data_IF_752605499046
#
_entry.id   IF_752605499046
#
_cell.length_a   1.000
_cell.length_b   1.000
_cell.length_c   1.000
_cell.angle_alpha   90.00
_cell.angle_beta   90.00
_cell.angle_gamma   90.00
#
_symmetry.space_group_name_H-M   'P 1'
#
loop_
_entity.id
_entity.type
_entity.pdbx_description
1 polymer ?
#
# COMPACT_ATOMS: atom_id res chain seq x y z
N UNK A 1 21.78 24.61 -25.10
CA UNK A 1 20.59 23.84 -25.52
C UNK A 1 20.44 22.36 -24.83
N UNK A 2 19.61 22.20 -23.82
CA UNK A 2 20.42 20.99 -22.73
C UNK A 2 18.93 20.41 -22.85
N UNK A 3 18.23 19.04 -23.64
CA UNK A 3 17.19 18.57 -23.81
C UNK A 3 17.06 17.37 -22.40
N UNK A 4 16.50 17.84 -21.65
CA UNK A 4 16.12 17.25 -20.12
C UNK A 4 14.61 15.92 -20.58
N UNK A 5 15.34 15.22 -21.43
CA UNK A 5 14.08 13.59 -21.22
C UNK A 5 15.01 12.38 -21.51
N UNK A 6 15.23 12.60 -20.46
CA UNK A 6 15.73 11.42 -19.58
C UNK A 6 14.83 10.98 -18.52
N UNK A 7 13.51 10.26 -19.04
CA UNK A 7 13.36 9.34 -18.17
C UNK A 7 13.59 8.12 -17.84
N UNK A 8 14.27 7.86 -16.59
CA UNK A 8 14.67 6.47 -16.61
C UNK A 8 13.50 5.26 -16.98
N UNK A 9 13.97 4.94 -18.26
CA UNK A 9 13.19 3.42 -18.56
C UNK A 9 13.80 2.52 -16.92
N UNK A 10 13.16 1.42 -17.22
CA UNK A 10 13.21 0.38 -15.58
C UNK A 10 12.96 0.54 -14.06
N UNK A 11 11.79 1.70 -13.92
CA UNK A 11 11.23 1.76 -12.44
C UNK A 11 10.00 0.89 -12.50
N UNK A 12 9.56 0.31 -13.13
CA UNK A 12 8.95 -0.66 -13.48
C UNK A 12 9.28 -1.73 -13.21
N UNK A 13 9.11 -2.51 -11.46
CA UNK A 13 9.16 -3.80 -10.81
C UNK A 13 8.84 -4.62 -12.27
N UNK A 14 9.40 -5.62 -13.28
CA UNK A 14 9.27 -6.20 -14.09
C UNK A 14 8.93 -7.23 -13.06
N UNK A 15 7.75 -8.22 -13.17
CA UNK A 15 7.62 -9.57 -12.56
C UNK A 15 8.21 -10.38 -13.34
N UNK A 16 9.42 -11.56 -12.30
CA UNK A 16 10.75 -12.22 -13.15
C UNK A 16 9.41 -13.33 -13.99
N UNK A 17 10.14 -13.28 -15.69
CA UNK A 17 9.23 -14.04 -16.54
C UNK A 17 8.61 -15.62 -16.46
N UNK A 18 9.14 -15.95 -15.01
CA UNK A 18 9.31 -17.39 -15.00
C UNK A 18 7.83 -17.51 -13.77
N UNK A 19 6.90 -16.47 -13.59
CA UNK A 19 6.01 -16.80 -13.02
C UNK A 19 4.52 -16.26 -13.58
N UNK A 20 3.55 -17.30 -13.90
CA UNK A 20 2.61 -17.04 -13.92
C UNK A 20 1.60 -16.21 -12.99
N UNK A 21 0.50 -15.72 -13.41
CA UNK A 21 -0.64 -14.67 -12.98
C UNK A 21 -0.85 -15.03 -11.36
N UNK A 22 -1.16 -16.63 -11.76
CA UNK A 22 -1.23 -17.56 -10.25
C UNK A 22 -0.16 -17.62 -9.24
N UNK A 23 1.05 -17.58 -9.76
CA UNK A 23 2.14 -17.41 -9.07
C UNK A 23 2.65 -16.54 -8.23
N UNK A 24 2.17 -15.37 -9.25
CA UNK A 24 2.43 -13.80 -8.35
C UNK A 24 1.57 -13.79 -7.28
N UNK A 25 0.10 -14.00 -7.39
CA UNK A 25 -0.84 -14.06 -6.62
C UNK A 25 -0.67 -14.80 -5.33
N UNK A 26 -0.12 -15.59 -5.67
CA UNK A 26 0.24 -16.79 -4.19
C UNK A 26 1.13 -16.03 -3.06
N UNK A 27 2.45 -15.52 -4.42
CA UNK A 27 2.98 -15.21 -3.57
C UNK A 27 2.90 -13.60 -2.77
N UNK A 28 1.96 -12.82 -3.55
CA UNK A 28 1.61 -11.79 -3.13
C UNK A 28 0.70 -11.92 -1.41
N UNK A 29 0.02 -13.02 -1.46
CA UNK A 29 -0.60 -13.52 -0.47
C UNK A 29 0.02 -13.80 0.89
N UNK A 30 0.91 -14.90 0.45
CA UNK A 30 1.72 -14.99 0.97
C UNK A 30 2.76 -13.99 1.82
N UNK A 31 3.02 -13.04 0.95
CA UNK A 31 3.43 -11.49 1.90
C UNK A 31 2.84 -11.02 2.60
N UNK A 32 1.28 -11.12 2.12
CA UNK A 32 -0.41 -9.93 2.87
C UNK A 32 0.21 -10.96 4.26
N UNK A 33 0.13 -12.24 4.28
CA UNK A 33 0.04 -13.08 5.53
C UNK A 33 1.21 -12.67 6.55
N UNK A 34 2.63 -12.34 6.08
CA UNK A 34 3.46 -12.23 6.58
C UNK A 34 3.35 -10.78 7.54
N UNK A 35 2.77 -10.01 5.89
CA UNK A 35 2.90 -8.84 7.13
C UNK A 35 1.91 -8.79 8.11
N UNK A 36 0.80 -9.35 7.86
CA UNK A 36 -0.35 -9.45 9.15
C UNK A 36 0.50 -9.62 10.53
N UNK A 37 1.31 -10.83 10.15
CA UNK A 37 2.09 -11.47 11.37
C UNK A 37 2.65 -10.54 11.89
N UNK A 38 3.14 -9.71 11.19
CA UNK A 38 4.11 -8.24 11.82
C UNK A 38 3.25 -7.16 12.72
N UNK A 39 1.93 -7.38 11.94
CA UNK A 39 1.16 -6.07 12.62
C UNK A 39 0.71 -6.91 14.28
N UNK A 40 0.22 -8.41 14.27
CA UNK A 40 -0.43 -8.91 15.35
C UNK A 40 0.89 -9.19 16.19
N UNK A 41 2.32 -9.04 16.41
CA UNK A 41 3.16 -9.23 17.01
C UNK A 41 3.02 -8.18 17.80
N UNK A 42 2.98 -6.81 17.02
CA UNK A 42 3.37 -5.68 17.35
C UNK A 42 2.12 -5.49 18.51
N UNK A 43 0.76 -5.39 18.16
CA UNK A 43 -0.32 -5.40 18.44
C UNK A 43 0.01 -6.01 20.39
N UNK A 44 0.31 -7.69 19.80
CA UNK A 44 0.37 -8.29 21.05
C UNK A 44 1.11 -7.48 22.34
N UNK A 45 2.32 -6.88 21.43
CA UNK A 45 3.19 -6.08 22.67
C UNK A 45 2.58 -4.96 23.02
N UNK A 46 1.97 -4.16 22.47
CA UNK A 46 0.97 -2.85 23.50
C UNK A 46 0.13 -3.28 24.02
N UNK A 47 -0.66 -4.38 23.64
CA UNK A 47 -1.71 -4.84 24.76
C UNK A 47 -1.45 -5.72 25.96
N UNK A 48 -0.03 -5.88 25.82
CA UNK A 48 0.03 -7.37 27.20
C UNK A 48 -0.50 -8.40 26.45
N UNK A 49 -0.11 -9.69 27.71
CA UNK A 49 -0.30 -10.77 27.46
C UNK A 49 -2.07 -11.45 27.81
N UNK A 50 -2.66 -10.57 28.49
CA UNK A 50 -4.10 -10.46 28.90
C UNK A 50 -5.05 -9.74 27.73
N UNK A 51 -4.61 -8.86 27.16
CA UNK A 51 -5.05 -7.92 25.91
C UNK A 51 -6.03 -8.53 24.95
N UNK A 52 -7.00 -8.47 24.44
CA UNK A 52 -7.79 -8.38 23.51
C UNK A 52 -7.32 -8.54 22.26
N UNK A 53 -6.82 -9.46 21.46
CA UNK A 53 -5.76 -9.32 20.28
C UNK A 53 -7.01 -9.00 18.98
N UNK A 54 -7.79 -9.63 18.90
CA UNK A 54 -9.14 -9.21 18.49
C UNK A 54 -9.64 -7.67 18.18
N UNK A 55 -9.67 -7.53 19.43
CA UNK A 55 -10.44 -5.76 19.45
C UNK A 55 -9.38 -4.82 19.15
N UNK A 56 -8.21 -5.28 19.79
CA UNK A 56 -7.05 -4.70 19.37
C UNK A 56 -6.82 -4.02 17.84
N UNK A 57 -7.12 -5.36 17.05
CA UNK A 57 -6.90 -5.68 15.53
C UNK A 57 -7.77 -4.97 14.95
N UNK A 58 -9.07 -5.26 15.23
CA UNK A 58 -10.04 -4.20 14.66
C UNK A 58 -9.91 -2.62 14.47
N UNK A 59 -9.73 -2.13 15.75
CA UNK A 59 -9.07 -0.67 16.14
C UNK A 59 -8.39 -0.93 15.26
N UNK A 60 -7.32 -1.50 14.98
CA UNK A 60 -6.35 -0.82 14.19
C UNK A 60 -6.20 -0.59 12.74
N UNK A 61 -7.44 -1.57 12.21
CA UNK A 61 -7.65 -2.08 10.79
C UNK A 61 -8.81 -0.31 10.49
N UNK A 62 -9.61 -0.20 11.62
CA UNK A 62 -10.60 1.07 11.49
C UNK A 62 -9.71 2.14 11.18
N UNK A 63 -8.50 2.36 12.10
CA UNK A 63 -7.76 3.60 11.76
C UNK A 63 -6.98 3.45 10.44
N UNK A 64 -6.41 2.35 10.11
CA UNK A 64 -5.92 2.49 8.81
C UNK A 64 -6.59 2.47 7.83
N UNK A 65 -7.87 2.18 7.65
CA UNK A 65 -9.03 2.39 6.44
C UNK A 65 -9.27 3.88 6.59
N UNK A 66 -9.09 4.64 7.89
CA UNK A 66 -9.78 5.94 7.44
C UNK A 66 -8.37 6.81 7.11
N UNK A 67 -7.45 6.33 7.56
CA UNK A 67 -6.11 7.40 6.93
C UNK A 67 -5.90 6.84 5.30
N UNK A 68 -6.11 5.43 5.01
CA UNK A 68 -6.24 5.42 3.46
C UNK A 68 -7.27 6.26 2.55
N UNK A 69 -8.52 5.99 3.29
CA UNK A 69 -9.34 6.92 2.93
C UNK A 69 -9.28 8.63 2.34
N UNK A 70 -8.60 9.06 3.41
CA UNK A 70 -7.99 10.10 3.52
C UNK A 70 -7.24 10.28 1.76
N UNK A 71 -6.22 9.91 2.55
CA UNK A 71 -4.88 9.56 1.05
C UNK A 71 -5.72 9.76 0.34
N UNK A 72 -6.33 8.77 -0.37
CA UNK A 72 -6.91 8.40 -1.69
C UNK A 72 -7.75 10.05 -2.08
N UNK A 73 -8.63 10.34 -0.91
CA UNK A 73 -9.49 12.19 -1.20
C UNK A 73 -8.22 12.71 -1.53
N UNK A 74 -7.31 12.96 -0.28
CA UNK A 74 -6.24 13.57 -1.54
C UNK A 74 -5.68 13.64 -2.71
N UNK A 75 -5.13 12.12 -3.08
CA UNK A 75 -4.44 11.76 -4.20
C UNK A 75 -5.64 12.65 -5.43
N UNK A 76 -7.03 12.14 -5.38
CA UNK A 76 -7.89 12.30 -6.20
C UNK A 76 -7.78 14.30 -6.46
N UNK A 77 -8.03 15.04 -5.49
CA UNK A 77 -8.14 16.49 -5.07
C UNK A 77 -7.06 16.60 -6.13
N UNK A 78 -6.46 16.21 -5.82
CA UNK A 78 -4.52 16.74 -6.91
C UNK A 78 -4.39 16.42 -8.11
N UNK A 79 -5.04 15.06 -8.51
CA UNK A 79 -5.49 14.37 -10.21
C UNK A 79 -6.03 15.62 -10.59
N UNK A 80 -7.23 16.11 -9.56
CA UNK A 80 -8.07 16.69 -10.15
C UNK A 80 -7.45 18.06 -11.05
N UNK A 81 -7.01 18.96 -9.53
CA UNK A 81 -5.95 20.28 -9.46
C UNK A 81 -4.82 20.49 -11.09
N UNK A 82 -4.35 18.74 -10.76
CA UNK A 82 -3.37 19.19 -11.83
C UNK A 82 -3.90 18.62 -13.22
N UNK A 83 -5.11 17.81 -13.63
CA UNK A 83 -5.76 17.73 -15.20
C UNK A 83 -6.60 19.13 -15.69
N UNK A 84 -7.02 19.85 -14.40
CA UNK A 84 -7.58 20.94 -14.88
C UNK A 84 -6.60 22.21 -15.36
N UNK A 85 -5.36 21.94 -16.23
CA UNK A 85 -4.74 22.95 -16.46
C UNK A 85 -4.08 22.94 -17.98
N UNK A 86 -4.64 21.84 -18.88
CA UNK A 86 -4.39 21.48 -19.98
C UNK A 86 -5.68 21.67 -20.78
N UNK A 87 -6.70 23.03 -20.58
CA UNK A 87 -7.42 23.44 -21.63
C UNK A 87 -7.00 24.83 -21.96
N UNK A 88 -6.68 24.96 -23.22
CA UNK A 88 -6.16 26.00 -23.95
C UNK A 88 -6.62 25.90 -25.51
#
# INVERSE_FOLDING_TARGET
MTDPSVSPPDLTPSVPPSYSPQQCIALWADLMDACEQFVLAGLRREIGPDGDLKAAYRKWYAEQMEEHDRTMLHMIEEFERRGGGHAE
#
